data_IF_705251836849
#
_entry.id   IF_705251836849
#
_cell.length_a   1.000
_cell.length_b   1.000
_cell.length_c   1.000
_cell.angle_alpha   90.00
_cell.angle_beta   90.00
_cell.angle_gamma   90.00
#
_symmetry.space_group_name_H-M   'P 1'
#
loop_
_entity.id
_entity.type
_entity.pdbx_description
1 polymer ?
#
# COMPACT_ATOMS: atom_id res chain seq x y z
N UNK A 1 7.22 6.16 -5.28
CA UNK A 1 7.92 4.88 -6.04
C UNK A 1 8.22 3.68 -5.54
N UNK A 2 8.05 2.81 -5.93
CA UNK A 2 8.51 1.59 -5.92
C UNK A 2 9.39 1.22 -7.10
N UNK A 3 9.89 -0.19 -6.62
CA UNK A 3 11.09 -0.96 -7.51
C UNK A 3 10.56 -2.20 -7.35
N UNK A 4 10.75 -3.04 -8.53
CA UNK A 4 10.81 -4.95 -8.70
C UNK A 4 12.15 -5.07 -9.20
N UNK A 5 12.75 -6.36 -9.27
CA UNK A 5 13.29 -6.98 -10.24
C UNK A 5 12.52 -8.30 -10.32
N UNK A 6 13.30 -8.42 -11.91
CA UNK A 6 12.72 -9.80 -12.53
C UNK A 6 12.68 -10.75 -11.74
N UNK A 7 13.61 -11.23 -10.91
CA UNK A 7 13.90 -12.39 -10.37
C UNK A 7 13.99 -11.97 -8.51
N UNK A 8 14.08 -13.08 -7.87
CA UNK A 8 13.95 -13.03 -6.39
C UNK A 8 12.23 -12.87 -6.03
N UNK A 9 12.33 -12.91 -4.28
CA UNK A 9 11.26 -12.59 -3.81
C UNK A 9 11.46 -11.14 -3.07
N UNK A 10 10.77 -10.29 -3.42
CA UNK A 10 11.25 -8.48 -2.95
C UNK A 10 9.85 -8.30 -1.93
N UNK A 11 8.75 -9.82 -2.27
CA UNK A 11 7.30 -9.46 -1.17
C UNK A 11 6.41 -8.75 -1.83
N UNK A 12 5.69 -7.70 -0.95
CA UNK A 12 4.59 -6.95 -1.07
C UNK A 12 4.81 -5.82 -0.70
N UNK A 13 6.11 -5.56 0.24
CA UNK A 13 5.64 -4.19 1.15
C UNK A 13 6.42 -3.22 0.10
N UNK A 14 7.69 -3.72 -1.12
CA UNK A 14 7.70 -2.08 -1.55
C UNK A 14 6.79 -1.32 -2.44
N UNK A 15 6.06 -1.88 -3.14
CA UNK A 15 5.17 -1.31 -3.84
C UNK A 15 3.62 -1.84 -3.64
N UNK A 16 3.22 -2.53 -2.50
CA UNK A 16 2.31 -1.72 -2.02
C UNK A 16 2.28 -0.61 -0.96
N UNK A 17 3.75 -0.23 -0.51
CA UNK A 17 4.06 1.21 0.07
C UNK A 17 3.90 1.98 -0.44
N UNK A 18 4.22 2.56 -1.96
CA UNK A 18 4.02 2.98 -2.91
C UNK A 18 2.83 3.31 -3.44
N UNK A 19 1.93 2.56 -3.82
CA UNK A 19 0.61 2.31 -4.05
C UNK A 19 -0.72 2.77 -2.98
N UNK A 20 -0.14 2.33 -2.08
CA UNK A 20 -1.07 3.02 -0.78
C UNK A 20 -0.49 4.81 -0.43
N UNK A 21 0.44 4.56 -0.75
CA UNK A 21 0.90 6.21 -0.44
C UNK A 21 0.47 7.22 -1.43
N UNK A 22 0.56 6.39 -3.08
CA UNK A 22 0.10 7.40 -4.30
C UNK A 22 -1.83 7.39 -3.87
N UNK A 23 -2.71 6.07 -3.26
CA UNK A 23 -4.12 6.42 -3.22
C UNK A 23 -4.60 7.34 -1.63
N UNK A 24 -3.51 7.27 -0.35
CA UNK A 24 -4.22 8.19 0.59
C UNK A 24 -3.63 9.52 -0.05
N UNK A 25 -2.49 9.65 -0.87
CA UNK A 25 -2.39 11.34 -0.97
C UNK A 25 -2.69 11.98 -2.51
N UNK A 26 -3.99 10.96 -3.33
CA UNK A 26 -4.50 11.30 -4.22
C UNK A 26 -3.88 11.24 -5.83
N UNK A 27 -2.92 10.36 -5.60
CA UNK A 27 -1.36 10.25 -6.97
C UNK A 27 -2.52 9.57 -7.99
N UNK A 28 -2.51 10.05 -9.26
CA UNK A 28 -2.92 9.27 -10.13
C UNK A 28 -2.08 8.01 -10.78
N UNK A 29 -0.76 8.71 -10.96
CA UNK A 29 0.34 7.81 -11.20
C UNK A 29 1.53 7.28 -10.09
N UNK A 30 1.23 5.88 -10.00
CA UNK A 30 2.23 5.53 -9.15
C UNK A 30 3.54 4.54 -9.59
N UNK A 31 4.71 5.33 -9.99
CA UNK A 31 5.67 4.35 -10.28
C UNK A 31 6.64 3.35 -9.43
N UNK A 32 7.19 2.82 -10.64
CA UNK A 32 8.40 1.76 -9.87
C UNK A 32 8.64 1.57 -10.91
N UNK A 33 10.09 1.32 -10.57
CA UNK A 33 11.29 1.30 -11.11
C UNK A 33 11.25 -0.58 -11.84
N UNK A 34 11.38 -0.65 -12.88
CA UNK A 34 11.20 -1.87 -13.08
C UNK A 34 11.53 -2.90 -14.30
N UNK A 35 11.53 -3.92 -13.92
CA UNK A 35 12.34 -4.97 -14.47
C UNK A 35 14.08 -5.07 -14.55
N UNK A 36 14.45 -4.44 -13.50
CA UNK A 36 16.08 -4.76 -13.00
C UNK A 36 16.45 -5.92 -12.32
N UNK A 37 17.41 -6.70 -13.38
CA UNK A 37 17.65 -7.45 -12.89
C UNK A 37 19.56 -7.65 -12.66
N UNK A 38 19.64 -8.43 -12.11
CA UNK A 38 21.46 -9.16 -11.80
C UNK A 38 21.86 -10.60 -12.18
N UNK A 39 21.39 -10.77 -13.43
CA UNK A 39 21.31 -12.25 -14.41
C UNK A 39 22.71 -11.68 -15.43
N UNK A 40 22.98 -12.41 -16.24
CA UNK A 40 23.70 -12.30 -17.70
C UNK A 40 23.29 -11.12 -18.39
N UNK A 41 23.98 -10.31 -18.83
CA UNK A 41 23.19 -9.33 -19.79
C UNK A 41 22.83 -9.91 -20.80
N UNK A 42 21.80 -8.96 -21.46
CA UNK A 42 20.73 -9.28 -22.70
C UNK A 42 20.14 -10.45 -22.74
N UNK A 43 19.57 -11.12 -21.11
CA UNK A 43 19.05 -12.37 -21.34
C UNK A 43 17.77 -12.42 -21.17
N UNK A 44 17.30 -11.00 -20.65
CA UNK A 44 15.99 -10.91 -20.32
C UNK A 44 15.10 -10.51 -21.88
N UNK A 45 13.69 -10.86 -21.91
CA UNK A 45 12.76 -10.72 -22.84
C UNK A 45 11.56 -10.24 -22.25
N UNK A 46 10.43 -9.84 -22.80
CA UNK A 46 9.16 -10.03 -22.74
C UNK A 46 8.37 -10.75 -22.07
N UNK A 47 8.64 -12.06 -22.39
CA UNK A 47 8.22 -13.09 -21.46
C UNK A 47 8.37 -13.41 -20.56
N UNK A 48 9.85 -13.37 -20.44
CA UNK A 48 10.12 -13.77 -18.75
C UNK A 48 9.77 -12.37 -17.67
N UNK A 49 9.63 -11.09 -18.47
CA UNK A 49 9.25 -9.94 -17.70
C UNK A 49 7.86 -9.41 -16.91
N UNK A 50 7.30 -10.50 -18.04
CA UNK A 50 5.49 -9.73 -18.01
C UNK A 50 4.66 -10.39 -16.84
N UNK A 51 5.25 -11.53 -16.36
CA UNK A 51 4.28 -12.37 -15.26
C UNK A 51 4.53 -11.37 -13.88
N UNK A 52 6.22 -10.99 -13.92
CA UNK A 52 6.08 -10.20 -12.79
C UNK A 52 5.83 -8.56 -12.79
N UNK A 53 5.42 -8.05 -14.08
CA UNK A 53 4.80 -6.50 -14.02
C UNK A 53 3.56 -6.64 -13.50
N UNK A 54 2.52 -7.99 -14.35
CA UNK A 54 1.43 -8.14 -14.07
C UNK A 54 1.39 -8.21 -12.51
N UNK A 55 1.75 -9.05 -12.11
CA UNK A 55 1.63 -8.92 -10.57
C UNK A 55 1.67 -7.83 -9.68
N UNK A 56 2.92 -6.84 -10.22
CA UNK A 56 2.65 -5.52 -9.60
C UNK A 56 1.41 -4.55 -9.72
N UNK A 57 1.15 -4.19 -11.14
CA UNK A 57 0.02 -4.08 -11.27
C UNK A 57 -1.09 -4.70 -10.37
N UNK A 58 -1.35 -6.07 -10.21
CA UNK A 58 -2.39 -5.87 -9.10
C UNK A 58 -1.94 -5.05 -7.65
N UNK A 59 -0.77 -5.37 -7.49
CA UNK A 59 -0.06 -4.37 -6.29
C UNK A 59 -1.16 -2.74 -6.30
N UNK A 60 -1.22 -2.31 -7.64
CA UNK A 60 -1.74 -0.54 -7.34
C UNK A 60 -0.54 -0.04 -8.22
N UNK A 61 0.93 -0.52 -8.81
CA UNK A 61 1.46 -0.14 -9.72
C UNK A 61 1.03 0.35 -11.23
N UNK A 62 0.84 1.21 -11.72
CA UNK A 62 0.58 1.82 -13.05
C UNK A 62 1.38 2.28 -13.49
N UNK A 63 2.24 2.53 -13.13
CA UNK A 63 3.56 3.55 -14.26
C UNK A 63 4.72 2.88 -14.05
N UNK A 64 5.11 2.17 -15.10
CA UNK A 64 6.34 1.19 -15.35
C UNK A 64 7.42 2.41 -15.89
N UNK A 65 8.61 2.55 -15.25
CA UNK A 65 10.04 2.78 -15.66
C UNK A 65 10.87 1.62 -15.54
N UNK A 66 11.15 1.56 -17.05
CA UNK A 66 11.88 0.60 -17.88
C UNK A 66 13.65 0.67 -17.31
N UNK A 67 14.09 -0.69 -16.31
CA UNK A 67 15.64 -0.05 -16.20
C UNK A 67 16.15 -1.56 -16.63
N UNK A 68 16.95 -1.07 -17.81
CA UNK A 68 17.62 0.31 -17.92
C UNK A 68 18.26 0.30 -19.88
N UNK A 69 18.33 1.65 -19.79
CA UNK A 69 18.93 1.60 -21.13
C UNK A 69 19.92 2.03 -21.34
N UNK A 70 21.24 1.63 -21.92
CA UNK A 70 22.22 1.66 -21.82
C UNK A 70 22.74 2.61 -23.24
N UNK A 71 23.37 3.59 -23.42
CA UNK A 71 23.72 4.16 -24.84
C UNK A 71 24.51 3.40 -25.50
N UNK A 72 24.41 3.28 -26.44
CA UNK A 72 25.17 2.16 -27.59
C UNK A 72 25.71 3.51 -28.71
N UNK A 73 27.07 3.42 -28.33
CA UNK A 73 27.71 4.02 -29.51
C UNK A 73 28.27 3.68 -30.96
N UNK A 74 28.47 2.44 -30.54
CA UNK A 74 29.38 1.86 -31.41
C UNK A 74 28.60 0.67 -32.13
N UNK A 75 28.50 0.37 -33.33
CA UNK A 75 27.76 -0.18 -34.15
C UNK A 75 28.65 -1.57 -34.23
N UNK A 76 29.40 -1.92 -34.67
CA UNK A 76 30.23 -2.97 -34.69
C UNK A 76 30.78 -3.41 -33.03
N UNK A 77 30.13 -3.11 -31.96
CA UNK A 77 30.50 -4.35 -30.31
C UNK A 77 29.46 -5.07 -30.19
N UNK A 78 29.62 -6.24 -30.07
CA UNK A 78 28.79 -7.10 -29.67
C UNK A 78 29.11 -7.81 -28.49
N UNK A 79 28.48 -7.90 -27.54
CA UNK A 79 26.95 -8.00 -27.38
C UNK A 79 26.40 -6.03 -27.34
N UNK A 80 27.60 -5.08 -26.83
CA UNK A 80 27.16 -4.00 -26.81
C UNK A 80 27.47 -3.78 -25.38
N UNK A 81 27.10 -2.57 -24.94
CA UNK A 81 27.18 -1.92 -23.77
C UNK A 81 26.48 -2.05 -22.54
N UNK A 82 26.73 -2.50 -21.31
CA UNK A 82 26.07 -2.88 -20.62
C UNK A 82 25.81 -2.27 -18.88
N UNK A 83 25.59 -2.14 -18.02
CA UNK A 83 25.35 -2.48 -17.04
C UNK A 83 25.63 -3.64 -16.23
N UNK A 84 25.77 -3.96 -15.13
CA UNK A 84 25.75 -4.88 -14.03
C UNK A 84 25.02 -5.42 -13.89
N UNK A 85 23.70 -4.29 -13.77
CA UNK A 85 22.55 -5.06 -13.62
C UNK A 85 21.45 -4.44 -13.68
N UNK A 86 20.33 -4.54 -14.16
CA UNK A 86 19.02 -3.96 -15.26
C UNK A 86 18.84 -4.85 -16.15
N UNK A 87 17.93 -4.87 -16.94
CA UNK A 87 17.72 -5.12 -18.15
C UNK A 87 17.70 -4.38 -19.91
N UNK A 88 18.36 -5.27 -20.79
CA UNK A 88 19.24 -4.60 -21.95
C UNK A 88 18.00 -3.80 -22.90
N UNK A 89 17.34 -2.76 -22.62
CA UNK A 89 15.91 -2.22 -23.21
C UNK A 89 16.79 -1.09 -24.25
N UNK A 90 17.50 -2.03 -25.48
CA UNK A 90 18.34 -1.36 -26.58
C UNK A 90 18.77 -2.25 -27.61
N UNK A 91 18.93 -1.29 -28.54
CA UNK A 91 19.02 -2.16 -29.74
C UNK A 91 19.69 -3.20 -30.16
N UNK A 92 20.90 -3.49 -29.39
CA UNK A 92 21.43 -4.88 -29.47
C UNK A 92 20.88 -6.37 -28.90
N UNK A 93 20.20 -5.65 -28.23
CA UNK A 93 18.99 -7.01 -27.78
C UNK A 93 18.52 -7.70 -29.27
N UNK A 94 17.95 -8.95 -29.03
CA UNK A 94 17.98 -9.60 -30.22
C UNK A 94 16.27 -9.75 -30.11
N UNK A 95 15.49 -9.05 -29.58
CA UNK A 95 14.04 -8.82 -29.77
C UNK A 95 13.52 -7.24 -29.72
N UNK A 96 14.57 -6.60 -30.00
CA UNK A 96 14.06 -5.05 -29.86
C UNK A 96 13.74 -4.92 -30.96
N UNK A 97 13.57 -5.12 -32.17
CA UNK A 97 12.81 -5.44 -33.41
C UNK A 97 11.18 -4.86 -32.90
N UNK A 98 11.05 -5.97 -31.90
CA UNK A 98 9.88 -6.65 -31.15
C UNK A 98 9.29 -5.50 -29.96
N UNK A 99 9.88 -4.59 -29.62
CA UNK A 99 9.97 -3.95 -28.53
C UNK A 99 8.26 -3.14 -28.27
N UNK A 100 7.93 -2.60 -29.52
CA UNK A 100 6.91 -1.47 -29.35
C UNK A 100 5.64 -2.63 -29.22
N UNK A 101 5.80 -4.01 -29.23
CA UNK A 101 4.41 -4.89 -29.02
C UNK A 101 4.71 -5.04 -27.19
N UNK A 102 5.55 -5.06 -26.71
CA UNK A 102 5.85 -4.74 -25.32
C UNK A 102 5.10 -3.56 -24.74
N UNK A 103 5.83 -2.48 -25.18
CA UNK A 103 6.07 -1.11 -24.82
C UNK A 103 4.48 -0.90 -24.49
N UNK A 104 3.38 -1.16 -25.90
CA UNK A 104 2.38 -0.71 -25.90
C UNK A 104 1.19 -1.80 -25.14
N UNK A 105 1.90 -2.84 -24.70
CA UNK A 105 1.22 -3.49 -23.93
C UNK A 105 1.17 -2.64 -22.72
N UNK A 106 2.45 -2.40 -22.07
CA UNK A 106 2.43 -1.58 -20.97
C UNK A 106 1.84 0.09 -20.96
N UNK A 107 1.94 0.68 -22.08
CA UNK A 107 1.08 1.60 -22.71
C UNK A 107 -0.01 1.69 -21.72
N UNK A 108 -0.73 0.21 -22.47
CA UNK A 108 -2.38 0.13 -22.32
C UNK A 108 -2.89 -0.26 -21.21
N UNK A 109 -1.86 -1.12 -20.36
CA UNK A 109 -2.35 -1.64 -19.40
C UNK A 109 -2.20 -0.25 -18.22
N UNK A 110 -0.76 0.52 -18.14
CA UNK A 110 -0.74 1.65 -17.01
C UNK A 110 -1.84 2.70 -17.82
N UNK A 111 -2.40 2.81 -18.88
CA UNK A 111 -3.65 3.60 -19.30
C UNK A 111 -4.91 3.33 -18.40
N UNK A 112 -5.36 2.35 -18.57
CA UNK A 112 -6.24 1.68 -17.93
C UNK A 112 -6.27 1.76 -16.58
N UNK A 113 -4.96 1.05 -15.58
CA UNK A 113 -5.06 1.24 -14.56
C UNK A 113 -5.01 2.59 -13.87
N UNK A 114 -4.73 3.58 -14.43
CA UNK A 114 -4.59 5.00 -14.55
C UNK A 114 -6.01 5.67 -14.36
N UNK A 115 -6.58 5.06 -14.74
CA UNK A 115 -8.83 5.18 -14.62
C UNK A 115 -9.29 4.91 -13.62
N UNK A 116 -10.21 5.91 -12.98
CA UNK A 116 -10.88 5.36 -11.86
C UNK A 116 -10.42 5.90 -10.50
N UNK A 117 -10.79 5.04 -9.23
CA UNK A 117 -9.79 5.10 -8.06
C UNK A 117 -9.77 3.46 -7.52
N UNK A 118 -8.95 3.18 -7.24
CA UNK A 118 -8.61 1.88 -6.85
C UNK A 118 -9.39 1.34 -5.09
N UNK A 119 -10.01 0.68 -5.55
CA UNK A 119 -11.19 0.25 -4.31
C UNK A 119 -9.96 -1.12 -3.47
N UNK A 120 -10.35 -0.66 -2.25
CA UNK A 120 -9.84 -1.37 -1.17
C UNK A 120 -10.66 -1.05 -0.03
N UNK A 121 -11.20 -2.05 1.10
CA UNK A 121 -12.41 -2.07 2.10
C UNK A 121 -11.27 -1.35 3.59
N UNK A 122 -10.32 -2.16 3.21
CA UNK A 122 -9.76 -2.48 4.44
C UNK A 122 -7.76 -1.21 4.70
N UNK A 123 -8.12 -0.27 5.84
CA UNK A 123 -6.66 0.73 6.33
C UNK A 123 -5.90 0.26 6.99
N UNK A 124 -4.57 -0.01 7.17
CA UNK A 124 -3.90 -0.62 7.67
C UNK A 124 -3.05 0.81 8.48
N UNK A 125 -3.47 0.57 9.45
CA UNK A 125 -2.77 2.37 9.98
C UNK A 125 -1.31 1.52 10.46
N UNK A 126 -0.13 2.28 9.78
CA UNK A 126 1.51 1.95 10.07
C UNK A 126 1.91 2.20 11.27
N UNK A 127 1.24 2.86 12.33
CA UNK A 127 1.99 3.10 13.46
C UNK A 127 3.00 4.22 13.51
N UNK A 128 3.29 4.80 15.06
CA UNK A 128 4.05 6.10 15.50
C UNK A 128 4.91 5.33 16.03
N UNK A 129 5.32 4.14 16.38
CA UNK A 129 6.60 3.36 17.36
C UNK A 129 8.21 3.98 17.14
N UNK A 130 8.19 3.81 15.74
CA UNK A 130 9.10 3.97 15.03
C UNK A 130 9.19 4.55 13.63
N UNK A 131 10.33 5.27 12.70
CA UNK A 131 10.31 5.38 11.95
C UNK A 131 9.92 4.26 10.65
N UNK A 132 8.90 4.28 9.70
CA UNK A 132 8.81 3.17 8.72
C UNK A 132 9.03 3.66 7.60
N UNK A 133 9.18 2.83 6.60
CA UNK A 133 8.56 2.68 5.29
C UNK A 133 7.88 2.13 4.94
N UNK A 134 7.04 1.11 5.79
CA UNK A 134 5.96 0.51 5.58
C UNK A 134 5.22 0.07 6.90
N UNK A 135 4.11 -0.07 6.83
CA UNK A 135 3.13 -0.97 7.47
C UNK A 135 3.21 -2.38 7.62
N UNK A 136 2.67 -3.42 8.85
CA UNK A 136 2.30 -4.46 8.88
C UNK A 136 1.40 -5.48 8.55
N UNK A 137 0.52 -6.24 7.73
CA UNK A 137 -0.44 -6.54 7.65
C UNK A 137 -0.85 -8.05 8.81
N UNK A 138 -1.05 -7.29 9.54
CA UNK A 138 -1.59 -7.96 11.00
C UNK A 138 -2.80 -7.80 11.55
N UNK A 139 -3.90 -8.38 11.97
CA UNK A 139 -3.84 -9.75 11.46
C UNK A 139 -3.90 -10.15 9.35
N UNK A 140 -3.04 -10.87 9.12
CA UNK A 140 -3.54 -11.30 7.69
C UNK A 140 -4.95 -10.99 7.12
N UNK A 141 -4.75 -10.33 5.74
CA UNK A 141 -6.22 -9.95 5.01
C UNK A 141 -6.41 -11.41 3.98
N UNK A 142 -7.85 -11.70 4.36
CA UNK A 142 -8.66 -13.25 3.84
C UNK A 142 -8.04 -12.61 2.02
N UNK A 143 -8.20 -13.36 1.21
CA UNK A 143 -7.96 -13.39 0.11
C UNK A 143 -9.09 -13.01 -0.77
N UNK A 144 -8.81 -12.32 -1.47
CA UNK A 144 -10.08 -11.37 -2.31
C UNK A 144 -10.52 -10.27 -1.95
N UNK A 145 -9.56 -9.42 -0.71
CA UNK A 145 -10.11 -8.16 -0.20
C UNK A 145 -8.55 -7.70 -0.69
N UNK A 146 -8.58 -6.19 -0.88
CA UNK A 146 -8.06 -5.09 -0.53
C UNK A 146 -7.66 -4.34 0.08
N UNK A 147 -6.15 -3.60 0.31
CA UNK A 147 -6.32 -2.31 1.46
C UNK A 147 -4.89 -1.42 1.12
N UNK A 148 -4.74 -0.63 1.63
CA UNK A 148 -4.19 0.14 1.90
C UNK A 148 -3.36 0.51 3.12
N UNK A 149 -2.06 1.37 3.17
CA UNK A 149 -1.49 1.50 4.27
C UNK A 149 -2.01 3.17 4.81
N UNK A 150 -1.73 3.35 5.58
CA UNK A 150 -2.52 4.86 5.99
C UNK A 150 -1.61 5.32 7.39
N UNK A 151 -1.26 6.55 7.21
CA UNK A 151 -0.31 6.87 8.07
C UNK A 151 -1.00 7.96 8.87
N UNK A 152 -0.60 8.59 9.98
CA UNK A 152 -1.37 9.53 11.33
C UNK A 152 -1.49 10.68 10.53
N UNK A 153 -0.52 11.42 9.42
CA UNK A 153 -1.34 12.93 8.97
C UNK A 153 -2.31 12.88 7.90
N UNK A 154 -2.55 11.15 7.58
CA UNK A 154 -3.63 11.27 6.71
C UNK A 154 -5.03 11.28 7.74
N UNK A 155 -4.59 10.83 9.13
CA UNK A 155 -6.11 10.81 9.90
C UNK A 155 -6.10 12.49 10.25
N UNK A 156 -4.84 13.43 10.53
CA UNK A 156 -5.14 14.41 11.11
C UNK A 156 -5.54 15.31 10.25
N UNK A 157 -5.60 15.48 8.85
CA UNK A 157 -5.40 16.25 7.84
C UNK A 157 -6.43 15.95 6.84
N UNK A 158 -6.67 14.79 6.80
CA UNK A 158 -7.32 14.47 5.32
C UNK A 158 -8.39 13.55 5.30
N UNK A 159 -8.82 13.01 6.08
CA UNK A 159 -9.84 12.02 6.79
C UNK A 159 -11.05 12.23 7.11
N UNK A 160 -11.99 12.45 6.59
CA UNK A 160 -13.61 11.97 7.53
C UNK A 160 -14.29 11.28 6.92
N UNK A 161 -15.17 10.68 8.07
CA UNK A 161 -16.08 9.73 7.89
C UNK A 161 -17.56 10.34 6.93
N UNK A 162 -17.80 9.68 5.88
CA UNK A 162 -19.35 9.79 5.25
C UNK A 162 -19.75 8.30 4.87
N UNK A 163 -21.00 7.95 5.17
CA UNK A 163 -21.89 7.09 4.84
C UNK A 163 -21.31 5.50 5.62
N UNK A 164 -20.41 6.16 6.95
CA UNK A 164 -19.59 4.81 7.78
C UNK A 164 -18.15 4.63 7.05
N UNK A 165 -17.70 5.30 5.74
CA UNK A 165 -16.45 5.32 5.55
C UNK A 165 -15.50 6.07 5.94
N UNK A 166 -14.33 5.86 6.71
CA UNK A 166 -13.33 6.55 5.46
C UNK A 166 -12.85 7.08 4.94
N UNK A 167 -12.93 8.49 4.38
CA UNK A 167 -13.33 9.05 2.53
C UNK A 167 -12.18 9.90 3.05
N UNK A 168 -11.41 9.76 2.20
CA UNK A 168 -10.19 11.25 1.33
C UNK A 168 -11.11 11.56 0.24
N UNK A 169 -10.16 12.87 0.61
CA UNK A 169 -10.81 14.13 -0.58
C UNK A 169 -10.65 13.61 -1.80
N UNK A 170 -9.83 12.88 -2.26
CA UNK A 170 -9.89 12.68 -3.72
C UNK A 170 -10.10 11.21 -4.02
N UNK A 171 -11.46 10.97 -3.45
CA UNK A 171 -12.07 9.44 -3.83
C UNK A 171 -12.17 8.09 -3.27
N UNK A 172 -10.66 8.21 -1.90
CA UNK A 172 -10.60 6.80 -1.10
C UNK A 172 -11.57 6.39 -0.68
N UNK A 173 -12.01 5.56 -0.02
CA UNK A 173 -13.04 5.11 0.40
C UNK A 173 -11.80 3.49 1.61
N UNK A 174 -12.48 3.87 2.82
CA UNK A 174 -12.07 2.51 3.63
C UNK A 174 -13.79 2.12 4.38
N UNK A 175 -13.65 0.89 4.66
CA UNK A 175 -15.10 0.23 5.76
C UNK A 175 -14.33 0.04 7.07
N UNK A 176 -13.49 -0.46 7.00
CA UNK A 176 -12.72 -0.99 8.29
C UNK A 176 -11.54 0.09 8.75
N UNK A 177 -11.25 0.27 9.67
CA UNK A 177 -9.17 0.78 10.21
C UNK A 177 -9.32 -0.46 11.04
N UNK A 178 -7.58 -0.98 10.63
CA UNK A 178 -7.07 -2.05 11.29
C UNK A 178 -5.98 -1.03 12.45
N UNK A 179 -5.90 -1.06 13.35
CA UNK A 179 -4.79 -0.53 13.91
C UNK A 179 -3.43 -1.56 14.23
N UNK A 180 -2.17 -1.24 14.34
CA UNK A 180 -1.47 -2.00 14.67
C UNK A 180 -1.52 -2.63 15.74
N UNK A 181 -0.66 -3.88 16.07
CA UNK A 181 -0.61 -4.37 17.57
C UNK A 181 0.45 -3.77 18.14
N UNK A 182 0.29 -2.51 19.06
CA UNK A 182 1.59 -1.66 19.52
C UNK A 182 0.48 -1.08 20.69
N UNK A 183 0.87 -0.88 21.88
CA UNK A 183 0.37 -0.21 22.95
C UNK A 183 0.33 1.29 23.02
N UNK A 184 1.40 1.64 22.17
CA UNK A 184 1.20 3.19 22.06
C UNK A 184 0.98 3.81 21.20
N UNK A 185 0.22 5.18 21.02
CA UNK A 185 -0.62 6.28 19.87
C UNK A 185 -0.27 7.65 20.74
N UNK A 186 0.12 9.20 19.97
CA UNK A 186 -0.23 9.73 19.87
C UNK A 186 -1.46 10.46 20.36
N UNK A 187 -1.35 11.17 21.44
CA UNK A 187 -2.58 11.56 21.70
C UNK A 187 -4.06 11.82 20.51
N UNK A 188 -2.88 13.01 20.10
CA UNK A 188 -3.71 13.42 18.99
C UNK A 188 -4.28 12.56 17.89
N UNK A 189 -3.62 11.70 17.45
CA UNK A 189 -4.13 11.07 16.64
C UNK A 189 -5.37 9.90 17.05
N UNK A 190 -4.82 9.32 18.31
CA UNK A 190 -5.52 8.15 19.22
C UNK A 190 -7.10 9.31 19.24
N UNK A 191 -6.88 10.03 19.30
CA UNK A 191 -8.29 11.40 19.86
C UNK A 191 -8.88 11.75 18.44
N UNK A 192 -7.92 12.06 17.08
CA UNK A 192 -8.62 11.69 15.94
C UNK A 192 -9.26 10.03 15.46
N UNK A 193 -8.54 9.34 15.87
CA UNK A 193 -9.52 8.50 15.52
C UNK A 193 -10.61 7.92 16.38
N UNK A 194 -10.26 7.84 17.28
CA UNK A 194 -11.81 8.27 18.32
C UNK A 194 -12.73 8.88 17.73
N UNK A 195 -12.77 10.31 17.17
CA UNK A 195 -13.90 10.79 16.71
C UNK A 195 -14.04 10.40 15.29
N UNK A 196 -13.53 10.03 14.27
CA UNK A 196 -13.50 9.07 13.17
C UNK A 196 -14.76 7.92 13.35
N UNK A 197 -14.15 6.75 14.44
CA UNK A 197 -15.13 5.87 15.11
C UNK A 197 -16.44 6.32 15.62
N UNK A 198 -16.65 7.55 16.57
CA UNK A 198 -17.51 8.12 16.76
C UNK A 198 -18.74 8.28 15.68
N UNK A 199 -17.89 8.88 14.73
CA UNK A 199 -18.83 9.29 13.20
C UNK A 199 -19.07 8.75 12.54
N UNK A 200 -18.96 7.28 12.85
CA UNK A 200 -18.98 5.76 12.44
C UNK A 200 -18.43 4.92 11.72
N UNK A 201 -16.85 5.27 11.77
CA UNK A 201 -15.99 3.84 11.19
C UNK A 201 -16.33 2.94 12.09
N UNK A 202 -16.02 2.01 11.18
CA UNK A 202 -15.32 0.98 12.03
C UNK A 202 -14.40 0.56 12.79
N UNK A 203 -13.54 0.04 13.89
CA UNK A 203 -11.99 -0.13 13.92
C UNK A 203 -12.13 -1.28 14.81
N UNK A 204 -10.48 -2.37 14.24
CA UNK A 204 -10.14 -3.28 14.53
C UNK A 204 -8.87 -3.46 15.46
N UNK A 205 -8.49 -3.61 16.84
CA UNK A 205 -7.52 -3.23 17.28
C UNK A 205 -7.76 -3.47 19.07
N UNK A 206 -6.51 -2.85 19.68
CA UNK A 206 -6.88 -2.88 21.50
C UNK A 206 -6.55 -1.54 21.95
N UNK A 207 -7.02 -1.14 22.74
CA UNK A 207 -6.30 0.24 23.39
C UNK A 207 -5.16 0.36 23.69
N UNK A 208 -5.07 1.42 23.43
CA UNK A 208 -3.03 1.77 23.46
C UNK A 208 -3.41 2.58 24.90
N UNK A 209 -1.84 2.59 25.24
CA UNK A 209 -1.84 2.78 26.74
C UNK A 209 -1.04 4.06 27.35
N UNK A 210 -0.49 4.10 26.57
CA UNK A 210 0.85 5.47 26.39
C UNK A 210 1.51 5.66 25.01
N UNK A 211 1.90 7.15 25.48
CA UNK A 211 2.37 7.92 23.90
C UNK A 211 4.29 7.24 23.86
N UNK A 212 4.55 7.27 22.48
CA UNK A 212 5.47 7.30 22.23
C UNK A 212 6.47 8.28 22.33
N UNK A 213 6.47 9.76 22.86
CA UNK A 213 6.74 10.71 22.82
C UNK A 213 6.61 10.70 24.74
N UNK A 214 7.48 11.85 25.20
CA UNK A 214 8.43 12.22 26.33
C UNK A 214 7.74 13.26 26.34
N UNK A 215 6.91 13.88 25.27
CA UNK A 215 6.07 15.14 25.27
C UNK A 215 4.88 15.28 26.62
N UNK A 216 4.91 16.29 27.08
CA UNK A 216 3.80 15.85 28.33
C UNK A 216 3.81 14.42 29.28
N UNK A 217 5.01 13.71 29.47
CA UNK A 217 4.79 12.50 30.27
C UNK A 217 4.94 13.21 31.70
N UNK A 218 3.83 12.74 32.84
CA UNK A 218 3.87 11.40 32.83
C UNK A 218 2.35 11.49 32.31
N UNK A 219 1.72 12.57 32.07
CA UNK A 219 0.43 12.93 32.06
C UNK A 219 -0.69 12.46 30.96
N UNK A 220 0.35 13.14 29.48
CA UNK A 220 0.06 12.14 28.35
C UNK A 220 -0.21 11.00 28.15
N UNK A 221 0.57 10.05 29.14
CA UNK A 221 0.00 8.29 29.05
C UNK A 221 -1.17 8.31 29.40
N UNK A 222 -1.51 8.69 30.79
CA UNK A 222 -2.71 8.81 31.16
C UNK A 222 -4.08 9.15 30.67
N UNK A 223 -3.60 10.29 29.46
CA UNK A 223 -4.73 11.13 28.50
C UNK A 223 -5.14 9.87 27.77
N UNK A 224 -4.14 9.30 27.18
CA UNK A 224 -3.96 7.65 25.75
C UNK A 224 -4.60 6.95 26.61
N UNK A 225 -4.17 6.31 27.47
CA UNK A 225 -4.90 5.47 28.77
C UNK A 225 -6.79 5.77 28.55
N UNK A 226 -6.84 6.62 29.21
CA UNK A 226 -8.25 7.30 28.96
C UNK A 226 -9.31 6.90 27.81
N UNK A 227 -8.61 7.77 27.02
CA UNK A 227 -8.94 7.63 24.90
C UNK A 227 -8.90 5.83 24.86
N UNK A 228 -7.72 5.53 25.09
CA UNK A 228 -7.81 4.15 24.57
C UNK A 228 -9.21 3.03 25.10
N UNK A 229 -8.87 3.50 26.33
CA UNK A 229 -10.15 2.86 27.28
C UNK A 229 -11.40 2.93 26.93
N UNK A 230 -12.02 4.44 26.92
CA UNK A 230 -13.05 4.86 26.07
C UNK A 230 -13.29 4.17 24.45
N UNK A 231 -12.55 4.51 23.99
CA UNK A 231 -12.67 3.96 22.64
C UNK A 231 -13.01 2.43 22.61
N UNK A 232 -12.43 1.26 23.19
CA UNK A 232 -12.44 0.01 23.65
C UNK A 232 -13.36 -0.94 24.52
N UNK A 233 -14.28 0.25 25.32
CA UNK A 233 -14.73 -0.36 26.24
C UNK A 233 -16.05 -1.41 25.64
N UNK A 234 -16.46 -1.34 24.84
CA UNK A 234 -18.11 -1.93 24.37
C UNK A 234 -17.60 -2.34 22.32
N UNK A 235 -18.52 -3.18 22.24
CA UNK A 235 -18.24 -3.32 20.14
C UNK A 235 -18.94 -2.34 19.67
N UNK A 236 -19.17 -1.09 20.08
CA UNK A 236 -19.50 0.78 19.39
C UNK A 236 -19.18 1.69 20.20
N UNK A 237 -19.00 2.49 19.60
CA UNK A 237 -18.49 3.94 20.33
C UNK A 237 -19.17 4.89 18.96
N UNK A 238 -19.97 5.99 19.73
CA UNK A 238 -20.89 6.82 18.98
C UNK A 238 -21.80 5.61 17.72
N UNK A 239 -21.42 5.68 16.36
CA UNK A 239 -22.24 5.51 15.47
C UNK A 239 -21.31 4.34 15.06
N UNK A 240 -19.83 3.85 15.40
CA UNK A 240 -19.08 3.05 15.17
C UNK A 240 -18.88 1.93 15.21
N UNK A 241 -18.38 0.76 14.65
CA UNK A 241 -18.09 -0.78 15.52
C UNK A 241 -17.22 -0.84 15.81
N UNK A 242 -16.49 -1.27 17.21
CA UNK A 242 -15.42 -1.80 17.88
C UNK A 242 -15.11 -2.93 17.51
N UNK A 243 -13.96 -3.55 17.01
CA UNK A 243 -13.68 -5.19 17.18
C UNK A 243 -12.79 -5.35 17.68
N UNK A 244 -12.21 -6.16 19.10
CA UNK A 244 -11.20 -6.51 19.83
C UNK A 244 -10.10 -7.13 19.03
N UNK A 245 -9.24 -6.85 19.05
CA UNK A 245 -7.93 -8.09 18.94
C UNK A 245 -7.94 -9.15 19.72
N UNK A 246 -8.38 -10.25 18.57
CA UNK A 246 -7.96 -11.70 18.36
C UNK A 246 -9.30 -12.30 18.15
N UNK A 247 -10.26 -11.27 17.49
CA UNK A 247 -11.43 -11.74 16.79
C UNK A 247 -10.95 -12.08 15.23
N UNK A 248 -11.09 -13.58 14.59
CA UNK A 248 -10.73 -13.56 13.14
C UNK A 248 -11.37 -12.27 12.38
N UNK A 249 -10.23 -11.67 11.23
CA UNK A 249 -10.75 -10.67 10.26
C UNK A 249 -11.89 -10.80 9.70
N UNK A 250 -11.73 -12.22 8.92
CA UNK A 250 -13.12 -12.92 8.14
C UNK A 250 -14.40 -12.59 8.84
N UNK A 251 -14.40 -12.81 10.40
CA UNK A 251 -15.90 -12.62 10.93
C UNK A 251 -16.16 -10.99 11.21
N UNK A 252 -15.16 -9.98 11.18
CA UNK A 252 -15.28 -8.58 11.09
C UNK A 252 -15.94 -8.54 10.13
N UNK A 253 -15.13 -8.85 9.19
CA UNK A 253 -15.66 -8.12 7.64
C UNK A 253 -17.25 -8.67 6.85
N UNK A 254 -17.45 -10.16 7.05
CA UNK A 254 -18.48 -10.33 7.43
C UNK A 254 -19.77 -9.69 8.16
N UNK A 255 -19.61 -9.14 9.52
CA UNK A 255 -20.32 -8.76 10.05
C UNK A 255 -20.74 -7.50 9.68
N UNK A 256 -19.86 -6.69 8.86
CA UNK A 256 -19.90 -5.65 8.39
C UNK A 256 -20.09 -5.49 6.90
N UNK A 257 -20.78 -6.83 6.35
CA UNK A 257 -21.06 -7.09 5.09
C UNK A 257 -19.99 -6.57 4.23
N UNK A 258 -19.13 -6.72 4.07
CA UNK A 258 -17.52 -6.73 3.31
C UNK A 258 -17.48 -8.42 2.53
N UNK A 259 -17.79 -7.77 1.40
CA UNK A 259 -17.24 -8.94 0.36
C UNK A 259 -16.26 -8.85 -0.67
N UNK A 260 -15.57 -9.99 -0.83
CA UNK A 260 -14.30 -9.85 -1.52
C UNK A 260 -14.76 -9.40 -2.87
N UNK A 261 -14.20 -8.17 -3.17
CA UNK A 261 -14.21 -7.84 -4.92
C UNK A 261 -13.81 -9.03 -5.82
N UNK A 262 -13.29 -9.99 -5.28
CA UNK A 262 -12.77 -10.84 -6.48
C UNK A 262 -12.67 -12.32 -6.19
N UNK A 263 -13.81 -13.23 -6.94
CA UNK A 263 -13.45 -14.67 -6.14
C UNK A 263 -12.67 -15.38 -7.60
N UNK A 264 -12.69 -16.65 -7.35
CA UNK A 264 -11.91 -17.45 -8.54
C UNK A 264 -11.62 -18.78 -7.88
#
# INVERSE_FOLDING_TARGET
SGEFWNFGDLGLIENRCASSCGHIYGKKRIWAESCTSGGPNFTNYPANMKARIDRFFTEGINASLLHLYIHQPYEDRNPGMSAWFGSDFNRKNTWFSQMDLFTDYLRRSNFLLQQGTYVADVAYFIGEDTPKMTGSIDPQLPKGYSFDFINAEVFLTRAVVKDGHLTLPDGMKYRLLVLPNQKSMRPEVLGRISELVHDGLAVYGEAPEYSPSLSGYPEVDKEVSRIGTELFANDHYGKGRVFQRGIVLQDVLDALNIHPDFRC
#
